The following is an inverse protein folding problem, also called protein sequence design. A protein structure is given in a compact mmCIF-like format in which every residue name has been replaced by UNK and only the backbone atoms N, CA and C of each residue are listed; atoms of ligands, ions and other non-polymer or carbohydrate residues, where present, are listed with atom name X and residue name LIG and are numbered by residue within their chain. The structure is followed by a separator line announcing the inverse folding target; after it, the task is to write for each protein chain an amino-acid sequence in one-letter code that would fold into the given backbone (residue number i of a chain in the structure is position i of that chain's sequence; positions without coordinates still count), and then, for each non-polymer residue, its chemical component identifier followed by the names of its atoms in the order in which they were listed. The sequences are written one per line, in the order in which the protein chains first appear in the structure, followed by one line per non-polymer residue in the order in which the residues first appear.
data_IF_108637017472
#
_entry.id   IF_108637017472
#
_cell.length_a   1.000
_cell.length_b   1.000
_cell.length_c   1.000
_cell.angle_alpha   90.00
_cell.angle_beta   90.00
_cell.angle_gamma   90.00
#
_symmetry.space_group_name_H-M   'P 1'
#
loop_
_entity.id
_entity.type
_entity.pdbx_description
1 polymer ?
#
# COMPACT_ATOMS: atom_id res chain seq x y z
N UNK A 1 -26.13 16.19 -5.72
CA UNK A 1 -24.80 15.83 -5.06
C UNK A 1 -23.79 15.21 -6.21
N UNK A 2 -22.99 15.69 -7.25
CA UNK A 2 -22.82 15.21 -8.14
C UNK A 2 -21.30 14.73 -7.54
N UNK A 3 -21.19 13.05 -7.62
CA UNK A 3 -20.17 12.42 -6.94
C UNK A 3 -18.83 12.94 -7.85
N UNK A 4 -17.88 13.59 -7.81
CA UNK A 4 -16.78 13.96 -8.06
C UNK A 4 -16.24 12.55 -9.07
N UNK A 5 -16.50 12.39 -9.99
CA UNK A 5 -15.71 11.61 -10.91
C UNK A 5 -14.07 11.15 -10.67
N UNK A 6 -13.66 10.78 -10.20
CA UNK A 6 -12.03 10.71 -10.21
C UNK A 6 -11.84 9.80 -11.37
N UNK A 7 -10.45 10.28 -12.41
CA UNK A 7 -10.37 9.79 -13.68
C UNK A 7 -8.72 8.88 -12.44
N UNK A 8 -9.48 7.46 -12.62
CA UNK A 8 -7.94 6.54 -11.83
C UNK A 8 -7.26 6.28 -13.18
N UNK A 9 -6.00 6.69 -13.40
CA UNK A 9 -5.20 6.73 -14.97
C UNK A 9 -4.62 4.70 -14.31
N UNK A 10 -4.35 4.41 -14.98
CA UNK A 10 -4.64 2.75 -15.47
C UNK A 10 -3.01 2.17 -14.60
N UNK A 11 -2.39 3.24 -14.06
CA UNK A 11 -1.27 2.68 -13.17
C UNK A 11 -2.15 2.91 -11.65
N UNK A 12 -2.93 3.69 -11.40
CA UNK A 12 -3.92 3.48 -10.26
C UNK A 12 -4.42 2.45 -9.89
N UNK A 13 -5.50 2.15 -10.87
CA UNK A 13 -6.49 0.70 -11.46
C UNK A 13 -5.27 -0.54 -10.87
N UNK A 14 -4.50 -0.56 -11.67
CA UNK A 14 -3.73 -2.02 -11.32
C UNK A 14 -2.71 -1.92 -10.20
N UNK A 15 -2.46 -1.30 -9.34
CA UNK A 15 -1.59 -0.43 -8.09
C UNK A 15 -2.76 -1.29 -6.99
N UNK A 16 -4.10 -0.89 -7.39
CA UNK A 16 -5.35 -1.42 -6.61
C UNK A 16 -5.74 -2.50 -6.77
N UNK A 17 -5.60 -3.46 -7.87
CA UNK A 17 -5.96 -5.11 -8.09
C UNK A 17 -4.92 -5.62 -8.13
N UNK A 18 -3.64 -5.10 -7.78
CA UNK A 18 -2.40 -5.95 -6.92
C UNK A 18 -2.83 -6.00 -5.49
N UNK A 19 -3.46 -4.91 -4.94
CA UNK A 19 -3.11 -4.87 -3.64
C UNK A 19 -4.46 -5.75 -3.06
N UNK A 20 -5.81 -5.68 -4.02
CA UNK A 20 -6.54 -6.60 -3.33
C UNK A 20 -5.89 -8.10 -3.23
N UNK A 21 -5.49 -7.97 -4.19
CA UNK A 21 -4.55 -9.85 -4.57
C UNK A 21 -3.95 -10.32 -3.17
N UNK A 22 -2.55 -8.95 -3.01
CA UNK A 22 -2.23 -9.15 -1.78
C UNK A 22 -2.50 -9.04 -0.37
N UNK A 23 -4.10 -8.42 -0.43
CA UNK A 23 -4.59 -8.38 1.34
C UNK A 23 -5.60 -9.93 1.28
N UNK A 24 -5.57 -10.69 -0.02
CA UNK A 24 -6.27 -12.39 -0.17
C UNK A 24 -5.23 -13.38 0.48
N UNK A 25 -3.53 -13.27 0.11
CA UNK A 25 -2.93 -13.81 0.61
C UNK A 25 -2.54 -14.21 1.91
N UNK A 26 -2.79 -15.78 2.30
CA UNK A 26 -2.34 -16.13 3.83
C UNK A 26 -1.56 -15.84 4.82
N UNK A 27 -0.59 -14.79 4.38
CA UNK A 27 0.37 -14.16 5.19
C UNK A 27 0.42 -12.87 5.33
N UNK A 28 -0.61 -11.97 4.63
CA UNK A 28 -0.99 -11.23 4.77
C UNK A 28 -0.65 -10.16 6.03
N UNK A 29 -1.19 -10.97 6.85
CA UNK A 29 -1.80 -9.87 8.01
C UNK A 29 -0.40 -10.82 8.90
N UNK A 30 0.59 -11.19 8.84
CA UNK A 30 2.01 -11.52 9.47
C UNK A 30 2.73 -10.49 9.20
N UNK A 31 2.94 -10.12 8.00
CA UNK A 31 3.86 -9.06 7.52
C UNK A 31 3.51 -7.49 7.86
N UNK A 32 4.44 -7.15 8.68
CA UNK A 32 4.74 -5.53 9.29
C UNK A 32 4.77 -4.51 8.80
N UNK A 33 3.71 -4.02 9.12
CA UNK A 33 3.96 -2.45 8.33
C UNK A 33 5.26 -1.99 7.83
N UNK A 34 6.11 -1.81 8.52
CA UNK A 34 7.73 -1.89 8.02
C UNK A 34 8.39 -2.84 7.33
N UNK A 35 7.77 -3.38 7.19
CA UNK A 35 8.03 -4.44 5.95
C UNK A 35 7.25 -4.47 4.85
N UNK A 36 6.24 -3.81 4.82
CA UNK A 36 5.70 -2.97 3.48
C UNK A 36 6.18 -1.97 2.91
N UNK A 37 6.93 -0.81 3.96
CA UNK A 37 7.56 -0.17 3.49
C UNK A 37 9.44 -0.05 2.96
N UNK A 38 9.81 -1.02 3.58
CA UNK A 38 11.16 -1.41 3.00
C UNK A 38 11.43 -2.09 1.80
N UNK A 39 10.09 -2.95 1.40
CA UNK A 39 9.74 -3.62 0.09
C UNK A 39 8.81 -2.66 -0.76
N UNK A 40 8.44 -1.58 -0.39
CA UNK A 40 8.45 -0.48 -1.55
C UNK A 40 9.60 0.23 -1.96
N UNK A 41 10.47 0.63 -0.97
CA UNK A 41 11.38 1.02 -0.77
C UNK A 41 12.78 0.75 -1.83
N UNK A 42 12.70 -0.60 -2.13
CA UNK A 42 13.46 -1.30 -2.52
C UNK A 42 13.15 -1.93 -4.04
N UNK A 43 11.69 -2.01 -4.23
CA UNK A 43 11.17 -1.51 -5.63
C UNK A 43 11.65 -0.42 -6.44
N UNK A 44 11.35 0.86 -5.80
CA UNK A 44 11.29 2.38 -5.84
C UNK A 44 12.98 1.94 -6.71
N UNK A 45 13.90 1.89 -5.68
CA UNK A 45 15.37 1.71 -6.14
C UNK A 45 15.27 0.82 -7.36
N UNK A 46 14.95 -0.55 -7.51
CA UNK A 46 15.03 -0.98 -8.81
C UNK A 46 14.52 -0.57 -9.87
N UNK A 47 13.19 0.29 -9.56
CA UNK A 47 12.43 1.09 -10.90
C UNK A 47 13.61 2.07 -11.45
N UNK A 48 14.60 2.79 -10.60
CA UNK A 48 15.46 3.96 -10.99
C UNK A 48 16.08 3.03 -11.30
N UNK A 49 16.90 1.95 -11.55
CA UNK A 49 17.87 1.47 -12.38
C UNK A 49 17.53 1.02 -13.24
N UNK A 50 16.15 0.50 -13.62
CA UNK A 50 15.48 0.28 -14.66
C UNK A 50 14.98 1.08 -15.84
N UNK A 51 14.81 2.68 -15.20
CA UNK A 51 14.37 3.72 -15.88
C UNK A 51 14.65 3.89 -17.26
N UNK A 52 16.43 3.66 -17.47
CA UNK A 52 17.16 3.83 -18.54
C UNK A 52 17.44 3.03 -19.77
N UNK A 53 16.77 1.72 -19.31
CA UNK A 53 16.77 0.23 -20.28
C UNK A 53 15.56 -0.48 -20.71
N UNK A 54 14.94 -0.78 -19.15
CA UNK A 54 13.12 -1.10 -19.37
C UNK A 54 12.27 -0.33 -19.10
N UNK A 55 11.45 0.50 -19.87
CA UNK A 55 10.54 1.30 -18.85
C UNK A 55 9.50 0.09 -18.28
N UNK A 56 9.27 -0.51 -19.18
CA UNK A 56 8.33 -1.26 -18.44
C UNK A 56 8.73 -2.43 -17.14
N UNK A 57 9.67 -2.63 -16.84
CA UNK A 57 10.00 -2.99 -15.47
C UNK A 57 10.03 -1.73 -14.38
N UNK A 58 10.93 -1.17 -15.26
CA UNK A 58 10.97 0.95 -13.97
C UNK A 58 8.87 0.36 -13.61
N UNK A 59 8.11 0.77 -14.77
CA UNK A 59 6.66 0.98 -13.96
C UNK A 59 6.02 -0.11 -13.77
N UNK A 60 6.58 -1.70 -13.92
CA UNK A 60 6.08 -2.73 -12.90
C UNK A 60 6.51 -2.42 -11.33
N UNK A 61 8.19 -1.87 -11.65
CA UNK A 61 8.55 -1.79 -9.96
C UNK A 61 8.11 -0.82 -9.19
N UNK A 62 7.37 0.05 -10.04
CA UNK A 62 6.53 1.57 -9.26
C UNK A 62 5.50 0.59 -8.85
N UNK A 63 4.59 0.19 -9.99
CA UNK A 63 3.13 -0.31 -9.48
C UNK A 63 3.29 -1.09 -8.02
N UNK A 64 4.35 -2.06 -8.34
CA UNK A 64 4.11 -2.90 -7.01
C UNK A 64 5.08 -2.12 -5.88
N UNK A 65 5.58 -1.08 -5.86
CA UNK A 65 6.25 -0.53 -4.53
C UNK A 65 4.49 0.30 -3.98
N UNK A 66 3.98 1.21 -4.88
CA UNK A 66 2.49 1.53 -4.71
C UNK A 66 1.73 0.62 -4.13
N UNK A 67 1.87 -0.33 -4.39
CA UNK A 67 0.37 -1.37 -4.16
C UNK A 67 1.08 -1.47 -2.63
N UNK A 68 2.39 -1.92 -1.87
CA UNK A 68 2.94 -1.70 -0.90
C UNK A 68 2.62 -0.41 0.20
N UNK A 69 2.85 0.22 -0.07
CA UNK A 69 2.65 1.87 0.40
C UNK A 69 1.13 1.64 0.81
N UNK A 70 0.39 1.65 -0.41
CA UNK A 70 -1.76 2.09 -0.31
C UNK A 70 -1.57 0.04 1.08
N UNK A 71 -1.10 -0.57 1.00
CA UNK A 71 -1.32 -1.88 2.21
C UNK A 71 -0.91 -1.13 3.44
N UNK A 72 0.23 -0.65 3.45
CA UNK A 72 1.28 -0.15 4.98
C UNK A 72 -0.07 1.37 5.48
N UNK A 73 -0.68 2.03 4.30
CA UNK A 73 -1.03 3.07 4.44
C UNK A 73 -2.74 2.48 5.43
N UNK A 74 -3.30 1.95 4.63
CA UNK A 74 -4.42 1.24 5.47
C UNK A 74 -4.26 0.61 6.60
N UNK A 75 -3.13 -0.14 7.04
CA UNK A 75 -2.69 -0.45 7.84
C UNK A 75 -2.69 1.19 9.15
N UNK A 76 -1.89 1.68 9.09
CA UNK A 76 -1.73 3.11 10.12
C UNK A 76 -3.08 3.55 10.25
N UNK A 77 -4.27 3.86 8.99
CA UNK A 77 -5.61 4.29 9.55
C UNK A 77 -6.74 3.31 10.17
N UNK A 78 -6.23 1.83 10.46
CA UNK A 78 -6.75 0.95 11.18
C UNK A 78 -6.44 0.74 12.53
N UNK A 79 -5.08 1.15 13.04
CA UNK A 79 -4.41 1.27 13.92
C UNK A 79 -4.67 2.72 15.00
N UNK A 80 -4.85 3.79 13.95
CA UNK A 80 -5.34 5.37 14.42
C UNK A 80 -7.34 5.03 15.28
N UNK A 81 -8.13 3.29 15.08
CA UNK A 81 -8.95 3.33 15.58
C UNK A 81 -8.65 2.51 16.55
N UNK A 82 -8.07 2.18 17.10
CA UNK A 82 -7.58 1.12 18.56
C UNK A 82 -7.07 1.63 19.17
N UNK A 83 -6.34 3.63 18.87
CA UNK A 83 -5.29 4.25 20.32
C UNK A 83 -6.69 4.79 21.00
N UNK A 84 -7.43 5.38 20.47
CA UNK A 84 -8.73 6.88 20.87
C UNK A 84 -9.96 5.88 22.01
N UNK A 85 -9.85 4.65 21.88
CA UNK A 85 -10.84 4.20 22.89
C UNK A 85 -10.28 3.50 24.43
N UNK A 86 -9.78 3.99 25.72
CA UNK A 86 -9.24 3.67 26.42
C UNK A 86 -10.77 3.55 27.22
N UNK A 87 -11.54 2.34 27.55
CA UNK A 87 -12.41 2.33 28.21
C UNK A 87 -12.29 2.57 29.53
N UNK A 88 -13.09 4.02 29.79
CA UNK A 88 -12.97 5.06 31.32
C UNK A 88 -13.82 4.08 32.39
N UNK A 89 -13.91 2.77 31.81
CA UNK A 89 -14.68 2.17 33.15
C UNK A 89 -14.37 1.19 33.89
N UNK A 90 -12.69 1.01 33.44
CA UNK A 90 -11.67 0.32 33.59
C UNK A 90 -10.81 0.86 35.02
N UNK A 91 -11.00 2.26 34.65
CA UNK A 91 -10.19 2.93 35.91
C UNK A 91 -10.78 3.46 36.90
N UNK A 92 -12.35 3.44 37.33
CA UNK A 92 -12.76 3.81 38.66
C UNK A 92 -14.00 2.57 39.57
#
# INVERSE_FOLDING_TARGET
MHATSFIVGSAAARALTQLQQLECREDFSEIRTVELLNAAAHSCERAHKALRSDAAEAQACLIHGATRLLAAAGRIDLDRSAMNVRDLRSAL
#
